data_IF_440419521824
#
_entry.id   IF_440419521824
#
_cell.length_a   1.000
_cell.length_b   1.000
_cell.length_c   1.000
_cell.angle_alpha   90.00
_cell.angle_beta   90.00
_cell.angle_gamma   90.00
#
_symmetry.space_group_name_H-M   'P 1'
#
loop_
_entity.id
_entity.type
_entity.pdbx_description
1 polymer ?
#
# COMPACT_ATOMS: atom_id res chain seq x y z
N UNK A 1 1.12 -18.21 9.43
CA UNK A 1 2.06 -18.04 8.87
C UNK A 1 2.27 -17.58 7.24
N UNK A 2 1.19 -17.55 7.16
CA UNK A 2 0.21 -17.40 5.71
C UNK A 2 -0.14 -16.63 4.91
N UNK A 3 -0.62 -15.65 5.75
CA UNK A 3 -1.13 -14.60 4.89
C UNK A 3 -0.13 -13.47 4.01
N UNK A 4 0.94 -14.28 3.76
CA UNK A 4 2.24 -13.26 2.87
C UNK A 4 2.35 -13.94 1.10
N UNK A 5 1.30 -14.57 0.62
CA UNK A 5 2.17 -15.35 -0.09
C UNK A 5 1.19 -14.21 -1.78
N UNK A 6 -0.33 -13.85 -1.28
CA UNK A 6 -0.87 -13.13 -2.40
C UNK A 6 -0.17 -11.81 -2.70
N UNK A 7 0.39 -11.02 -1.90
CA UNK A 7 0.95 -9.63 -1.72
C UNK A 7 2.57 -9.57 -2.49
N UNK A 8 3.00 -11.28 -1.86
CA UNK A 8 4.45 -11.20 -2.31
C UNK A 8 4.34 -12.00 -3.82
N UNK A 9 3.53 -12.62 -4.25
CA UNK A 9 3.16 -13.33 -5.34
C UNK A 9 3.41 -12.02 -6.40
N UNK A 10 2.46 -10.92 -6.27
CA UNK A 10 2.62 -9.59 -7.20
C UNK A 10 3.58 -8.52 -6.79
N UNK A 11 4.10 -8.60 -6.23
CA UNK A 11 5.31 -7.83 -5.52
C UNK A 11 4.75 -6.20 -5.37
N UNK A 12 3.67 -6.29 -5.24
CA UNK A 12 2.70 -5.02 -4.89
C UNK A 12 2.69 -4.69 -3.59
N UNK A 13 3.09 -3.55 -3.00
CA UNK A 13 3.25 -2.14 -1.65
C UNK A 13 2.76 -1.56 -1.48
N UNK A 14 2.86 -0.72 -0.49
CA UNK A 14 1.82 0.84 -0.37
C UNK A 14 2.70 1.60 -1.01
N UNK A 15 3.71 1.15 -1.41
CA UNK A 15 5.09 1.85 -2.08
C UNK A 15 5.01 2.20 -3.91
N UNK A 16 4.11 1.12 -4.28
CA UNK A 16 3.73 1.28 -5.73
C UNK A 16 2.89 2.57 -5.90
N UNK A 17 2.77 3.57 -6.49
CA UNK A 17 1.72 4.72 -6.11
C UNK A 17 0.80 4.38 -7.35
N UNK A 18 0.31 3.75 -8.34
CA UNK A 18 -0.24 3.67 -9.06
C UNK A 18 -0.95 1.90 -8.51
N UNK A 19 -0.34 1.02 -8.63
CA UNK A 19 -0.50 -0.32 -8.75
C UNK A 19 -1.41 -0.39 -7.59
N UNK A 20 -0.63 0.50 -6.17
CA UNK A 20 -0.76 -0.20 -5.00
C UNK A 20 -2.37 0.38 -4.76
N UNK A 21 -2.67 1.80 -4.89
CA UNK A 21 -4.35 2.54 -4.87
C UNK A 21 -5.15 1.57 -5.74
N UNK A 22 -4.81 1.24 -7.04
CA UNK A 22 -5.74 0.52 -8.09
C UNK A 22 -5.92 -0.79 -7.28
N UNK A 23 -4.95 -1.63 -7.14
CA UNK A 23 -5.69 -3.24 -6.27
C UNK A 23 -6.56 -2.60 -5.18
N UNK A 24 -6.67 -1.45 -4.21
CA UNK A 24 -6.76 -1.03 -3.41
C UNK A 24 -8.32 -0.93 -3.34
N UNK A 25 -8.73 -0.28 -4.48
CA UNK A 25 -9.54 -0.28 -4.83
C UNK A 25 -10.43 -0.60 -5.87
N UNK A 26 -10.04 -2.01 -6.33
CA UNK A 26 -10.32 -3.02 -6.68
C UNK A 26 -10.61 -4.22 -5.83
N UNK A 27 -10.09 -4.36 -4.73
CA UNK A 27 -10.40 -4.92 -3.93
C UNK A 27 -12.05 -4.64 -3.21
N UNK A 28 -11.84 -3.24 -2.52
CA UNK A 28 -13.27 -2.47 -1.83
C UNK A 28 -14.48 -3.03 -3.08
N UNK A 29 -13.96 -2.27 -4.08
CA UNK A 29 -15.04 -2.62 -5.31
C UNK A 29 -15.90 -4.24 -5.38
N UNK A 30 -15.10 -4.97 -5.56
CA UNK A 30 -15.05 -6.95 -5.42
C UNK A 30 -15.88 -7.20 -3.98
N UNK A 31 -15.32 -6.71 -2.99
CA UNK A 31 -16.25 -6.86 -1.25
C UNK A 31 -17.60 -6.11 -1.44
N UNK A 32 -17.48 -5.30 -2.09
CA UNK A 32 -19.03 -4.49 -2.09
C UNK A 32 -19.97 -5.16 -3.05
N UNK A 33 -19.94 -5.56 -3.97
CA UNK A 33 -20.46 -6.44 -5.01
C UNK A 33 -20.49 -8.04 -4.54
N UNK A 34 -19.95 -8.36 -3.54
CA UNK A 34 -20.24 -9.51 -3.10
C UNK A 34 -21.30 -9.53 -1.77
N UNK A 35 -20.92 -8.52 -1.09
CA UNK A 35 -21.71 -8.03 0.14
C UNK A 35 -23.15 -7.60 -0.34
N UNK A 36 -23.59 -7.19 -1.55
CA UNK A 36 -24.37 -6.58 -1.93
C UNK A 36 -25.34 -7.99 -2.55
N UNK A 37 -24.86 -8.89 -3.30
CA UNK A 37 -25.42 -10.05 -3.57
C UNK A 37 -25.52 -10.85 -2.32
N UNK A 38 -24.84 -11.09 -1.71
CA UNK A 38 -25.36 -12.01 -0.28
C UNK A 38 -26.48 -11.02 0.45
N UNK A 39 -26.45 -9.95 0.49
CA UNK A 39 -28.15 -9.16 1.39
C UNK A 39 -29.31 -9.21 0.37
N UNK A 40 -29.27 -9.39 -1.43
CA UNK A 40 -30.07 -9.71 -1.90
C UNK A 40 -30.68 -11.24 -1.92
N UNK A 41 -29.47 -12.08 -1.87
CA UNK A 41 -30.03 -13.54 -1.40
C UNK A 41 -30.62 -13.50 0.01
N UNK A 42 -30.20 -13.16 0.85
CA UNK A 42 -30.92 -13.38 1.91
C UNK A 42 -32.08 -12.74 2.02
N UNK A 43 -32.27 -11.21 1.68
CA UNK A 43 -33.64 -10.98 1.48
C UNK A 43 -34.41 -11.90 0.95
N UNK A 44 -34.25 -12.71 -0.42
CA UNK A 44 -35.15 -12.88 -1.21
C UNK A 44 -35.64 -14.45 -0.14
N UNK A 45 -34.58 -14.68 0.26
CA UNK A 45 -34.89 -15.91 1.05
C UNK A 45 -35.80 -16.27 2.25
N UNK A 46 -35.70 -15.00 2.96
CA UNK A 46 -36.34 -14.14 4.17
C UNK A 46 -37.82 -13.93 3.67
N UNK A 47 -38.30 -13.32 2.21
CA UNK A 47 -39.47 -13.40 1.65
C UNK A 47 -40.09 -14.12 1.25
N UNK A 48 -39.54 -15.31 1.16
CA UNK A 48 -40.32 -16.72 0.44
C UNK A 48 -39.99 -16.37 -0.75
N UNK A 49 -39.16 -15.36 -1.32
CA UNK A 49 -39.12 -15.23 -2.68
C UNK A 49 -38.59 -16.15 -3.64
N UNK A 50 -39.00 -17.41 -4.99
CA UNK A 50 -38.68 -18.11 -5.93
C UNK A 50 -37.53 -17.27 -6.64
N UNK A 51 -36.26 -18.07 -6.74
CA UNK A 51 -35.14 -17.53 -7.94
C UNK A 51 -35.74 -17.04 -8.85
N UNK A 52 -35.43 -15.30 -8.79
CA UNK A 52 -36.18 -14.76 -10.13
C UNK A 52 -35.20 -14.57 -10.47
N UNK A 53 -35.31 -14.69 -12.47
CA UNK A 53 -34.55 -14.69 -13.13
C UNK A 53 -34.25 -13.63 -13.75
N UNK A 54 -33.29 -12.94 -13.65
CA UNK A 54 -32.62 -11.57 -13.58
C UNK A 54 -31.96 -11.63 -14.58
N UNK A 55 -32.05 -10.18 -15.69
CA UNK A 55 -31.47 -10.44 -16.99
C UNK A 55 -30.07 -9.94 -16.27
N UNK A 56 -28.98 -10.23 -17.11
CA UNK A 56 -27.64 -9.71 -17.42
C UNK A 56 -27.18 -8.30 -17.20
N UNK A 57 -28.30 -7.14 -17.59
CA UNK A 57 -28.22 -6.65 -17.56
C UNK A 57 -28.19 -5.61 -16.11
N UNK A 58 -29.81 -5.96 -15.12
CA UNK A 58 -29.79 -5.71 -14.31
C UNK A 58 -28.87 -6.23 -13.07
N UNK A 59 -28.46 -7.47 -13.61
CA UNK A 59 -27.20 -8.05 -12.19
C UNK A 59 -25.95 -7.18 -12.45
N UNK A 60 -25.47 -6.44 -13.54
CA UNK A 60 -24.17 -6.05 -14.20
C UNK A 60 -24.73 -4.53 -13.45
N UNK A 61 -25.67 -3.34 -13.71
CA UNK A 61 -25.94 -2.66 -12.77
C UNK A 61 -25.94 -2.95 -11.54
N UNK A 62 -26.58 -3.65 -11.04
CA UNK A 62 -26.60 -3.91 -9.11
C UNK A 62 -25.61 -4.33 -8.94
N UNK A 63 -24.37 -4.52 -9.80
CA UNK A 63 -23.23 -4.68 -9.35
C UNK A 63 -21.97 -3.66 -9.33
N UNK A 64 -22.51 -3.10 -10.60
CA UNK A 64 -21.89 -1.49 -10.87
C UNK A 64 -22.30 -0.32 -9.38
N UNK A 65 -23.52 -0.01 -9.03
CA UNK A 65 -24.00 0.20 -7.84
C UNK A 65 -23.32 -0.23 -6.57
N UNK A 66 -23.34 -1.07 -6.33
CA UNK A 66 -22.64 -2.06 -4.99
C UNK A 66 -21.04 -1.48 -4.85
N UNK A 67 -20.17 -1.70 -6.41
CA UNK A 67 -18.91 -0.71 -5.91
C UNK A 67 -18.90 0.29 -5.99
N UNK A 68 -19.46 1.50 -6.76
CA UNK A 68 -19.22 2.52 -6.48
C UNK A 68 -19.87 3.03 -5.21
N UNK A 69 -20.82 2.14 -4.79
CA UNK A 69 -21.29 2.94 -3.09
C UNK A 69 -19.68 2.58 -2.05
N UNK A 70 -19.42 1.16 -2.17
CA UNK A 70 -18.41 0.96 -0.92
C UNK A 70 -17.31 1.49 -1.80
N UNK A 71 -16.73 1.89 -2.66
CA UNK A 71 -15.87 3.18 -2.70
C UNK A 71 -15.83 4.16 -2.57
N UNK A 72 -16.89 5.14 -2.52
CA UNK A 72 -17.58 5.60 -2.22
C UNK A 72 -17.29 6.40 -0.37
N UNK A 73 -18.09 4.84 0.19
CA UNK A 73 -18.37 5.21 1.84
C UNK A 73 -16.98 4.82 2.25
N UNK A 74 -16.23 4.14 1.10
CA UNK A 74 -14.35 3.73 2.10
C UNK A 74 -14.03 5.12 2.52
N UNK A 75 -14.00 6.14 0.86
CA UNK A 75 -13.32 7.02 0.92
C UNK A 75 -14.04 8.29 2.00
N UNK A 76 -15.33 8.16 1.98
CA UNK A 76 -15.94 9.28 2.85
C UNK A 76 -15.52 8.90 4.46
N UNK A 77 -15.23 7.47 4.98
CA UNK A 77 -14.79 7.39 6.10
C UNK A 77 -13.05 7.69 6.67
N UNK A 78 -12.33 8.55 5.53
CA UNK A 78 -11.54 8.38 5.40
C UNK A 78 -10.10 7.28 4.95
N UNK A 79 -10.97 6.07 4.38
CA UNK A 79 -9.92 5.17 3.68
C UNK A 79 -9.25 5.82 2.81
N UNK A 80 -7.75 4.91 2.99
CA UNK A 80 -6.61 5.69 1.92
C UNK A 80 -6.56 4.03 1.39
N UNK A 81 -6.64 4.08 0.20
CA UNK A 81 -6.55 2.60 -0.32
C UNK A 81 -5.19 2.11 -0.58
N UNK A 82 -4.29 2.79 -0.05
CA UNK A 82 -2.63 2.58 -0.04
C UNK A 82 -2.46 1.85 1.68
N UNK A 83 -3.61 2.10 2.22
CA UNK A 83 -3.85 1.73 3.73
C UNK A 83 -4.19 -0.03 3.59
N UNK A 84 -4.56 -0.73 2.37
CA UNK A 84 -5.12 -2.05 2.11
C UNK A 84 -4.11 -2.93 1.91
N UNK A 85 -2.94 -2.38 1.21
CA UNK A 85 -1.63 -2.75 0.65
C UNK A 85 -0.81 -3.16 1.77
N UNK A 86 0.15 -4.71 1.82
CA UNK A 86 1.37 -4.79 2.69
C UNK A 86 2.09 -3.47 2.90
N UNK A 87 2.80 -3.28 4.07
CA UNK A 87 4.07 -1.94 3.67
C UNK A 87 5.45 -2.66 3.61
N UNK A 88 5.96 -1.92 2.92
CA UNK A 88 7.58 -2.66 2.50
C UNK A 88 8.29 -2.20 3.61
N UNK A 89 9.22 -2.84 4.20
CA UNK A 89 9.90 -2.32 5.28
C UNK A 89 11.15 -1.38 4.92
N UNK A 90 11.52 -1.01 3.70
CA UNK A 90 12.43 -0.42 3.11
C UNK A 90 11.83 1.38 2.53
N UNK A 91 10.94 1.12 2.68
CA UNK A 91 10.13 2.08 1.74
C UNK A 91 8.76 3.01 3.13
N UNK A 92 8.23 4.13 2.79
CA UNK A 92 7.15 4.83 4.07
C UNK A 92 6.04 3.92 3.75
N UNK A 93 5.79 3.19 4.65
CA UNK A 93 4.83 2.09 5.01
C UNK A 93 3.21 2.72 4.48
N UNK A 94 2.46 2.17 5.04
CA UNK A 94 0.59 2.24 4.30
C UNK A 94 0.41 3.51 4.95
N UNK A 95 0.41 3.71 6.44
CA UNK A 95 0.37 4.65 7.50
C UNK A 95 1.10 5.27 7.56
N UNK A 96 2.08 5.77 6.30
CA UNK A 96 2.80 6.85 6.44
C UNK A 96 2.05 8.05 5.93
N UNK A 97 2.34 9.64 7.19
CA UNK A 97 1.50 10.27 7.11
C UNK A 97 2.35 11.48 6.91
N UNK A 98 3.03 12.06 7.66
CA UNK A 98 3.85 13.15 7.91
C UNK A 98 5.50 12.40 7.91
N UNK A 99 6.16 13.50 7.54
CA UNK A 99 7.83 13.21 7.59
C UNK A 99 8.39 14.55 8.71
N UNK A 100 9.66 14.04 8.99
CA UNK A 100 10.65 14.75 9.07
C UNK A 100 11.87 14.98 8.07
N UNK A 101 12.83 15.98 7.84
CA UNK A 101 14.24 16.08 7.24
C UNK A 101 14.57 15.03 8.13
N UNK A 102 15.70 14.60 7.36
CA UNK A 102 17.01 13.49 7.97
C UNK A 102 18.08 14.22 7.35
N UNK A 103 18.78 15.42 8.17
CA UNK A 103 20.14 15.75 8.07
C UNK A 103 21.21 14.82 7.56
N UNK A 104 21.26 13.50 6.96
CA UNK A 104 22.43 12.81 6.88
C UNK A 104 22.19 11.38 7.60
N UNK A 105 22.98 11.12 8.03
CA UNK A 105 22.75 9.44 8.23
C UNK A 105 22.85 9.42 10.21
N UNK A 106 23.29 10.75 10.51
CA UNK A 106 23.15 10.81 12.13
C UNK A 106 21.52 10.74 12.37
N UNK A 107 21.45 10.52 14.16
CA UNK A 107 20.72 9.99 14.65
C UNK A 107 19.27 11.18 14.85
N UNK A 108 18.44 10.94 14.71
CA UNK A 108 17.56 12.48 15.38
C UNK A 108 17.74 13.10 16.21
N UNK A 109 17.88 14.40 16.05
CA UNK A 109 18.45 15.75 17.09
C UNK A 109 17.04 15.48 18.35
N UNK A 110 17.17 15.55 19.31
CA UNK A 110 16.11 16.25 20.41
C UNK A 110 15.04 16.66 20.11
N UNK A 111 14.99 17.70 19.72
CA UNK A 111 13.83 18.27 18.93
C UNK A 111 12.90 17.36 18.14
N UNK A 112 13.69 17.09 17.12
CA UNK A 112 13.26 16.22 15.94
C UNK A 112 12.81 14.91 16.73
N UNK A 113 13.34 14.50 17.92
CA UNK A 113 12.61 12.87 18.67
C UNK A 113 11.26 13.71 18.95
N UNK A 114 11.48 14.89 19.72
CA UNK A 114 10.20 15.65 20.42
C UNK A 114 8.92 15.37 19.40
N UNK A 115 8.88 16.37 18.66
CA UNK A 115 8.34 16.39 17.10
C UNK A 115 8.15 14.68 16.45
N UNK A 116 8.80 13.48 16.41
CA UNK A 116 8.45 12.11 16.00
C UNK A 116 7.82 12.11 16.88
N UNK A 117 7.57 11.74 18.08
CA UNK A 117 6.79 11.30 19.54
C UNK A 117 5.45 11.87 19.05
N UNK A 118 4.99 13.44 19.00
CA UNK A 118 3.85 14.20 18.30
C UNK A 118 3.45 13.34 17.24
N UNK A 119 4.11 13.46 15.96
CA UNK A 119 3.54 12.69 14.33
C UNK A 119 3.14 11.26 15.48
N UNK A 120 3.89 10.65 15.94
CA UNK A 120 3.48 9.07 16.39
C UNK A 120 2.16 9.10 17.33
N UNK A 121 2.08 9.84 18.33
CA UNK A 121 1.13 9.55 18.85
C UNK A 121 -0.75 10.17 18.14
N UNK A 122 0.02 11.31 17.35
CA UNK A 122 -1.42 11.76 16.29
C UNK A 122 -1.77 10.81 15.41
N UNK A 123 -0.88 10.18 14.15
CA UNK A 123 -1.16 9.70 13.10
C UNK A 123 -0.36 8.01 13.37
N UNK A 124 0.32 7.86 14.39
CA UNK A 124 0.91 6.31 14.61
C UNK A 124 2.28 5.83 13.54
N UNK A 125 2.40 4.69 13.94
CA UNK A 125 3.59 4.01 13.68
C UNK A 125 3.33 4.03 11.54
N UNK A 126 4.43 5.09 10.76
CA UNK A 126 4.04 4.59 9.82
C UNK A 126 4.08 3.13 8.52
N UNK A 127 4.39 2.33 9.45
CA UNK A 127 4.05 0.61 8.65
C UNK A 127 2.99 0.31 9.23
N UNK A 128 2.75 0.19 10.62
CA UNK A 128 1.40 -0.46 11.31
C UNK A 128 0.36 -0.07 12.26
N UNK A 129 0.76 1.59 12.01
CA UNK A 129 -0.72 2.79 12.63
C UNK A 129 -0.69 2.61 14.15
N UNK A 130 0.26 1.55 14.88
CA UNK A 130 0.36 1.82 16.10
C UNK A 130 0.45 3.15 16.71
N UNK A 131 0.22 3.63 18.08
CA UNK A 131 0.29 4.76 18.36
C UNK A 131 0.50 4.73 19.86
N UNK A 132 1.12 3.42 20.54
CA UNK A 132 1.62 3.47 21.99
C UNK A 132 2.72 2.59 21.78
N UNK A 133 3.63 2.85 22.83
CA UNK A 133 5.14 2.53 22.88
C UNK A 133 5.95 2.84 22.32
N UNK A 134 7.51 2.84 22.83
CA UNK A 134 8.73 3.51 22.18
C UNK A 134 8.38 4.28 20.86
N UNK A 135 9.01 5.21 20.83
CA UNK A 135 8.83 5.91 19.45
C UNK A 135 10.62 6.02 18.93
N UNK A 136 10.65 5.23 17.48
CA UNK A 136 11.95 5.23 16.91
C UNK A 136 12.03 6.04 15.64
N UNK A 137 12.90 7.34 15.34
CA UNK A 137 12.72 8.12 14.03
C UNK A 137 13.56 7.00 12.88
N UNK A 138 12.96 6.37 12.64
CA UNK A 138 12.96 5.15 11.09
C UNK A 138 13.56 6.41 9.99
N UNK A 139 14.51 6.45 9.33
CA UNK A 139 15.54 6.67 8.70
C UNK A 139 14.90 6.07 6.85
N UNK A 140 14.10 6.82 6.02
CA UNK A 140 13.72 5.95 5.09
C UNK A 140 14.22 7.22 3.40
N UNK A 141 14.99 6.63 3.13
CA UNK A 141 15.48 5.14 2.52
C UNK A 141 16.45 4.75 3.79
N UNK A 142 16.66 3.61 4.28
CA UNK A 142 17.86 3.79 5.43
C UNK A 142 19.02 3.26 5.21
N UNK A 143 20.08 4.08 6.27
CA UNK A 143 21.03 4.64 5.68
C UNK A 143 21.94 3.24 5.27
N UNK A 144 21.78 2.03 5.44
CA UNK A 144 23.05 0.95 3.94
C UNK A 144 22.93 0.94 3.24
N UNK A 145 21.54 1.70 2.99
CA UNK A 145 21.18 1.55 1.55
C UNK A 145 21.59 3.56 0.75
N UNK A 146 21.65 3.85 1.51
CA UNK A 146 22.23 5.72 1.10
C UNK A 146 24.25 5.41 1.45
N UNK A 147 24.14 5.18 2.27
CA UNK A 147 25.77 4.91 2.70
C UNK A 147 26.68 4.00 2.47
N UNK A 148 26.05 3.03 2.25
CA UNK A 148 27.04 1.69 2.54
C UNK A 148 27.85 1.59 0.83
N UNK A 149 28.72 0.66 1.16
CA UNK A 149 29.71 0.97 -0.46
C UNK A 149 28.73 0.63 -2.00
N UNK A 150 27.84 -0.08 -1.69
CA UNK A 150 26.89 -0.27 -2.61
C UNK A 150 25.42 0.66 -3.08
N UNK A 151 25.46 1.86 -2.42
CA UNK A 151 24.32 2.17 -1.53
C UNK A 151 24.03 3.15 -2.88
N UNK A 152 24.50 3.73 -3.65
CA UNK A 152 24.09 4.56 -5.30
C UNK A 152 23.41 3.70 -6.17
N UNK A 153 23.84 2.72 -6.44
CA UNK A 153 23.59 2.05 -7.32
C UNK A 153 22.19 1.12 -7.20
N UNK A 154 22.26 0.77 -5.67
CA UNK A 154 21.00 0.06 -4.88
C UNK A 154 19.71 0.77 -4.70
N UNK A 155 19.73 2.03 -4.37
CA UNK A 155 19.26 3.03 -4.34
C UNK A 155 18.19 3.16 -5.70
N UNK A 156 19.02 3.40 -7.13
CA UNK A 156 18.84 4.01 -7.93
C UNK A 156 18.03 2.59 -8.87
N UNK A 157 18.60 1.70 -8.20
CA UNK A 157 17.41 0.11 -8.97
C UNK A 157 16.26 0.20 -7.73
N UNK A 158 16.10 0.37 -6.91
CA UNK A 158 14.93 0.27 -5.87
C UNK A 158 13.90 1.93 -6.28
N UNK A 159 14.58 2.86 -6.92
CA UNK A 159 13.74 4.11 -7.40
C UNK A 159 13.14 3.74 -8.80
N UNK A 160 14.04 3.02 -9.57
CA UNK A 160 13.42 2.59 -10.76
C UNK A 160 12.53 1.23 -10.86
N UNK A 161 12.55 0.38 -9.60
CA UNK A 161 11.48 -0.95 -9.17
C UNK A 161 9.98 0.16 -9.01
N UNK A 162 10.71 0.77 -7.93
CA UNK A 162 8.98 1.37 -7.43
C UNK A 162 8.24 2.27 -8.25
N UNK A 163 9.15 2.86 -9.80
CA UNK A 163 7.95 3.67 -11.17
C UNK A 163 7.61 2.16 -11.78
N UNK A 164 7.83 0.89 -11.05
CA UNK A 164 6.90 0.27 -12.35
C UNK A 164 7.92 -0.17 -13.53
N UNK A 165 8.94 0.05 -13.46
CA UNK A 165 9.87 -0.09 -14.82
C UNK A 165 11.08 -1.47 -13.92
N UNK A 166 10.13 -3.05 -14.38
CA UNK A 166 10.86 -3.96 -14.05
C UNK A 166 11.90 -3.76 -14.64
N UNK A 167 13.38 -3.70 -14.59
CA UNK A 167 14.01 -4.26 -15.39
C UNK A 167 13.74 -5.51 -16.57
N UNK A 168 13.88 -5.64 -17.16
CA UNK A 168 13.22 -7.08 -18.30
C UNK A 168 14.87 -7.40 -18.07
N UNK A 169 14.62 -8.66 -17.19
CA UNK A 169 15.21 -9.46 -17.12
C UNK A 169 15.20 -10.94 -18.37
N UNK A 170 15.91 -10.76 -19.30
CA UNK A 170 16.08 -11.40 -20.69
C UNK A 170 15.53 -12.84 -20.18
N UNK A 171 14.32 -13.16 -21.17
CA UNK A 171 13.79 -14.29 -21.00
C UNK A 171 12.14 -14.65 -20.44
N UNK A 172 11.22 -14.36 -21.18
CA UNK A 172 9.55 -14.61 -21.37
C UNK A 172 9.19 -14.38 -22.61
N UNK A 173 8.48 -15.10 -22.96
CA UNK A 173 7.79 -15.13 -24.32
C UNK A 173 6.30 -14.72 -24.48
N UNK A 174 6.47 -13.06 -24.49
CA UNK A 174 4.86 -12.51 -24.26
C UNK A 174 4.92 -11.46 -25.49
N UNK A 175 5.64 -11.23 -26.54
CA UNK A 175 6.20 -10.68 -27.29
C UNK A 175 5.20 -10.04 -28.40
N UNK A 176 3.98 -10.54 -28.14
CA UNK A 176 2.77 -10.20 -29.42
C UNK A 176 1.55 -9.54 -29.06
N UNK A 177 1.59 -8.66 -27.76
CA UNK A 177 0.55 -7.40 -27.57
C UNK A 177 0.63 -5.52 -27.58
N UNK A 178 1.59 -5.80 -29.15
CA UNK A 178 1.46 -4.57 -29.20
C UNK A 178 0.31 -3.70 -30.13
N UNK A 179 0.20 -2.69 -29.41
CA UNK A 179 -1.04 -2.05 -30.35
C UNK A 179 -1.44 -0.70 -29.39
N UNK A 180 -0.91 0.90 -29.27
CA UNK A 180 -1.36 2.00 -28.68
C UNK A 180 -1.27 2.02 -27.79
N UNK A 181 -1.85 0.79 -26.65
CA UNK A 181 -2.30 0.97 -25.11
C UNK A 181 -0.99 1.15 -24.34
N UNK A 182 0.25 0.03 -24.73
CA UNK A 182 1.53 0.48 -24.23
C UNK A 182 2.20 2.00 -24.69
N UNK A 183 2.18 2.03 -26.05
CA UNK A 183 2.64 3.69 -25.48
C UNK A 183 2.00 5.16 -24.89
N UNK A 184 1.07 4.52 -24.62
CA UNK A 184 0.23 5.93 -23.59
C UNK A 184 1.13 5.65 -22.31
N UNK A 185 1.29 4.23 -22.01
CA UNK A 185 1.54 3.87 -20.37
C UNK A 185 3.06 4.05 -20.26
N UNK A 186 3.52 3.95 -21.76
CA UNK A 186 5.46 4.28 -21.17
C UNK A 186 5.61 5.19 -22.06
N UNK A 187 5.34 6.56 -21.69
CA UNK A 187 5.55 8.06 -21.86
C UNK A 187 7.42 7.71 -21.72
N UNK A 188 7.97 8.32 -23.16
CA UNK A 188 9.21 8.34 -22.71
C UNK A 188 10.03 9.76 -22.25
N UNK A 189 9.38 9.70 -20.94
CA UNK A 189 9.81 10.94 -19.67
C UNK A 189 11.27 10.24 -19.43
N UNK A 190 12.19 10.77 -19.94
CA UNK A 190 13.47 10.93 -19.36
C UNK A 190 13.29 11.50 -17.57
N UNK A 191 13.05 10.67 -16.61
CA UNK A 191 12.94 11.13 -14.94
C UNK A 191 14.53 11.94 -14.77
N UNK A 192 14.34 13.43 -14.67
CA UNK A 192 15.61 14.10 -14.39
C UNK A 192 15.72 13.40 -12.77
N UNK A 193 16.45 12.75 -12.37
CA UNK A 193 16.77 12.52 -11.23
C UNK A 193 17.30 13.30 -10.19
N UNK A 194 16.31 14.86 -9.97
CA UNK A 194 16.42 15.51 -9.51
C UNK A 194 17.82 15.20 -7.77
N UNK A 195 18.84 16.09 -7.75
CA UNK A 195 19.58 15.58 -6.52
C UNK A 195 19.77 14.12 -6.03
N UNK A 196 20.68 14.15 -4.78
CA UNK A 196 20.78 13.53 -3.51
C UNK A 196 19.65 13.03 -3.08
N UNK A 197 18.67 11.49 -3.29
CA UNK A 197 17.11 11.03 -2.21
C UNK A 197 17.47 11.92 -1.13
N UNK A 198 16.58 12.84 -0.87
CA UNK A 198 16.88 13.24 0.93
C UNK A 198 16.11 12.31 1.31
N UNK A 199 16.56 11.60 2.66
CA UNK A 199 16.35 11.16 3.41
C UNK A 199 15.39 11.61 4.22
N UNK A 200 14.66 10.53 5.19
CA UNK A 200 13.43 11.38 5.68
C UNK A 200 13.22 10.80 6.96
N UNK A 201 13.04 11.47 8.45
CA UNK A 201 12.28 10.74 9.23
C UNK A 201 11.33 10.17 9.17
N UNK A 202 10.69 9.03 9.75
CA UNK A 202 8.95 8.68 10.17
C UNK A 202 9.13 8.13 11.09
N UNK A 203 8.08 8.28 12.05
CA UNK A 203 7.60 7.83 12.88
C UNK A 203 7.16 5.84 12.92
N UNK A 204 7.82 5.20 13.97
CA UNK A 204 8.18 3.78 13.34
C UNK A 204 7.94 3.32 15.21
N UNK A 205 7.38 2.67 15.66
CA UNK A 205 7.60 1.59 16.49
C UNK A 205 8.81 0.51 16.74
N UNK A 206 8.65 0.39 17.84
CA UNK A 206 10.20 -0.88 18.29
C UNK A 206 10.26 -2.29 17.71
N UNK A 207 8.44 -2.72 17.29
CA UNK A 207 8.55 -4.25 16.92
C UNK A 207 8.82 -3.99 15.25
N UNK A 208 8.28 -2.75 14.90
CA UNK A 208 8.08 -2.63 12.85
C UNK A 208 10.30 -2.52 13.05
N UNK A 209 10.33 -1.89 14.17
CA UNK A 209 12.23 -1.68 13.64
C UNK A 209 12.66 -2.41 14.22
N UNK A 210 12.90 -3.53 14.92
CA UNK A 210 12.92 -4.93 14.46
C UNK A 210 12.97 -5.58 13.69
N UNK A 211 11.88 -5.70 12.97
CA UNK A 211 11.42 -6.47 11.81
C UNK A 211 12.63 -5.83 10.43
N UNK A 212 12.20 -4.73 10.25
CA UNK A 212 13.25 -3.54 9.43
C UNK A 212 14.76 -4.11 9.62
N UNK A 213 15.30 -3.94 10.68
CA UNK A 213 16.75 -4.21 11.04
C UNK A 213 17.20 -5.35 10.69
N UNK A 214 16.24 -6.74 10.97
CA UNK A 214 16.32 -8.05 10.02
C UNK A 214 16.69 -7.77 8.86
N UNK A 215 15.58 -7.53 8.34
CA UNK A 215 15.44 -7.08 7.02
C UNK A 215 16.49 -6.95 6.17
N UNK A 216 17.37 -5.49 6.70
CA UNK A 216 18.26 -4.78 6.42
C UNK A 216 19.19 -5.52 6.57
N UNK A 217 19.57 -6.03 7.01
CA UNK A 217 20.78 -7.51 7.81
C UNK A 217 20.64 -8.54 6.97
N UNK A 218 19.36 -9.21 6.17
CA UNK A 218 19.65 -10.16 5.79
C UNK A 218 19.43 -9.68 4.19
N UNK A 219 19.31 -8.33 3.66
CA UNK A 219 19.34 -8.11 2.61
C UNK A 219 18.39 -8.45 1.46
N UNK A 220 17.27 -8.81 2.42
CA UNK A 220 15.66 -9.23 1.40
C UNK A 220 14.61 -8.43 1.37
N UNK A 221 13.67 -8.04 0.46
CA UNK A 221 12.42 -7.26 0.67
C UNK A 221 11.41 -7.84 1.28
N UNK A 222 10.97 -7.26 2.43
CA UNK A 222 9.84 -8.10 3.03
C UNK A 222 8.63 -7.31 3.08
N UNK A 223 7.24 -7.77 3.17
CA UNK A 223 5.97 -6.79 2.85
C UNK A 223 5.40 -7.68 4.43
N UNK A 224 4.70 -6.24 5.16
CA UNK A 224 4.18 -6.56 6.22
C UNK A 224 2.24 -5.91 6.07
N UNK A 225 2.26 -7.18 6.24
CA UNK A 225 0.27 -6.56 6.60
C UNK A 225 0.21 -6.02 7.81
N UNK A 226 -0.83 -4.60 8.36
CA UNK A 226 -1.13 -4.17 9.23
C UNK A 226 -2.69 -4.16 9.43
N UNK A 227 -2.84 -5.05 10.56
CA UNK A 227 -4.11 -5.14 11.00
C UNK A 227 -4.24 -4.33 12.91
N UNK A 228 -3.86 -3.38 12.36
CA UNK A 228 -3.89 -2.50 13.75
C UNK A 228 -5.26 -1.87 14.11
N UNK A 229 -6.38 -2.03 14.85
CA UNK A 229 -7.09 -0.80 15.26
C UNK A 229 -8.11 -1.47 14.27
N UNK A 230 -9.24 -1.77 14.80
CA UNK A 230 -10.60 -1.40 13.66
C UNK A 230 -10.87 0.00 13.69
N UNK A 231 -10.82 0.16 11.87
CA UNK A 231 -10.73 1.34 11.01
C UNK A 231 -12.20 1.44 10.73
N UNK A 232 -13.33 2.34 10.56
CA UNK A 232 -14.37 2.32 9.72
C UNK A 232 -14.23 1.62 9.04
N UNK A 233 -13.65 2.12 8.10
CA UNK A 233 -13.74 2.21 6.39
C UNK A 233 -12.74 0.56 6.36
N UNK A 234 -12.55 -0.15 7.41
CA UNK A 234 -13.01 -1.85 7.04
C UNK A 234 -13.98 -2.48 6.66
N UNK A 235 -14.90 -1.77 7.23
CA UNK A 235 -16.44 -2.06 7.37
C UNK A 235 -17.24 -1.76 5.59
N UNK A 236 -16.55 -0.58 5.08
CA UNK A 236 -17.35 0.11 3.96
C UNK A 236 -17.91 -0.88 2.95
N UNK A 237 -16.99 -2.19 2.77
CA UNK A 237 -17.74 -3.04 1.74
C UNK A 237 -18.70 -3.66 2.30
N UNK A 238 -18.61 -4.12 4.13
CA UNK A 238 -19.78 -4.60 4.30
C UNK A 238 -21.10 -3.86 4.47
N UNK A 239 -20.82 -2.50 4.45
CA UNK A 239 -22.60 -1.84 4.54
C UNK A 239 -23.49 -2.72 3.26
N UNK A 240 -24.59 -3.10 3.57
CA UNK A 240 -25.35 -3.49 3.05
C UNK A 240 -25.88 -1.72 2.42
N UNK A 241 -26.77 -1.94 1.04
CA UNK A 241 -27.39 -0.94 0.56
C UNK A 241 -28.75 -0.98 1.10
#
# INVERSE_FOLDING_TARGET
MEDSVTGFALRVSCATPVLGPALGMSGIGLSSILAGEASRRFGSHLRGETRRHRSAQAVAQDAALDAIMGITLFKLMGGRFRNLMPSSLLRPGACAVESLPAPGSEYASQMAKGELKRLFHRDGCHHCGRRNGRVIGDHIPPNKLMHGPAGTQKAIQQITSSLGFSESSSKAPFSRLSGKLGQILMGKGRVRVAGPARQRYYPQCALCSGKQSNVVRMGKDMLVFHFYGMRPWYYAGTAPP
#
